data_IF_908089131497
#
_entry.id   IF_908089131497
#
_cell.length_a   1.000
_cell.length_b   1.000
_cell.length_c   1.000
_cell.angle_alpha   90.00
_cell.angle_beta   90.00
_cell.angle_gamma   90.00
#
_symmetry.space_group_name_H-M   'P 1'
#
loop_
_entity.id
_entity.type
_entity.pdbx_description
1 polymer ?
#
# COMPACT_ATOMS: atom_id res chain seq x y z
N UNK A 1 -49.80 -2.54 -9.46
CA UNK A 1 -48.47 -2.48 -10.84
C UNK A 1 -47.19 -2.73 -9.52
N UNK A 2 -46.68 -3.08 -9.53
CA UNK A 2 -45.36 -3.65 -8.54
C UNK A 2 -44.54 -2.47 -9.30
N UNK A 3 -43.40 -2.00 -8.40
CA UNK A 3 -42.49 -0.65 -9.01
C UNK A 3 -41.67 -1.89 -9.36
N UNK A 4 -41.15 -1.99 -10.79
CA UNK A 4 -40.00 -2.79 -11.42
C UNK A 4 -38.62 -2.00 -10.75
N UNK A 5 -37.81 -2.63 -9.60
CA UNK A 5 -36.89 -1.86 -8.99
C UNK A 5 -35.89 -1.70 -10.89
N UNK A 6 -35.35 -0.28 -10.79
CA UNK A 6 -34.80 0.17 -11.91
C UNK A 6 -33.39 -0.86 -11.80
N UNK A 7 -33.20 -1.44 -12.46
CA UNK A 7 -31.70 -2.20 -12.35
C UNK A 7 -31.08 -1.54 -12.71
N UNK A 8 -29.48 -0.85 -12.38
CA UNK A 8 -28.41 -0.39 -12.59
C UNK A 8 -28.30 -0.92 -14.10
N UNK A 9 -27.54 -0.07 -14.78
CA UNK A 9 -27.20 -0.11 -15.95
C UNK A 9 -25.83 -1.66 -16.09
N UNK A 10 -26.18 -2.20 -17.11
CA UNK A 10 -25.23 -3.82 -16.87
C UNK A 10 -23.72 -3.70 -16.48
N UNK A 11 -23.27 -2.19 -17.31
CA UNK A 11 -22.02 -1.96 -17.67
C UNK A 11 -21.43 -0.88 -16.01
N UNK A 12 -22.56 -0.73 -14.72
CA UNK A 12 -22.26 0.08 -13.74
C UNK A 12 -21.15 -0.10 -12.89
N UNK A 13 -20.06 0.20 -12.78
CA UNK A 13 -18.99 -0.21 -12.02
C UNK A 13 -19.35 -0.35 -10.37
N UNK A 14 -20.30 0.65 -9.72
CA UNK A 14 -20.57 0.47 -8.71
C UNK A 14 -21.39 -0.87 -8.81
N UNK A 15 -22.25 -1.84 -9.45
CA UNK A 15 -22.94 -2.39 -9.39
C UNK A 15 -21.94 -3.69 -9.42
N UNK A 16 -21.11 -3.85 -10.64
CA UNK A 16 -20.31 -4.90 -10.17
C UNK A 16 -19.20 -4.91 -8.74
N UNK A 17 -18.91 -4.34 -8.55
CA UNK A 17 -17.86 -3.69 -6.87
C UNK A 17 -18.83 -4.68 -6.12
N UNK A 18 -20.11 -4.12 -6.52
CA UNK A 18 -20.79 -5.22 -5.15
C UNK A 18 -21.35 -6.45 -5.14
N UNK A 19 -21.34 -6.86 -6.40
CA UNK A 19 -21.46 -8.05 -6.93
C UNK A 19 -20.28 -9.39 -6.72
N UNK A 20 -19.23 -8.58 -6.93
CA UNK A 20 -18.04 -9.48 -6.96
C UNK A 20 -17.57 -9.21 -5.37
N UNK A 21 -17.39 -8.45 -4.70
CA UNK A 21 -17.57 -8.28 -2.83
C UNK A 21 -18.40 -9.29 -2.30
N UNK A 22 -19.64 -9.47 -3.05
CA UNK A 22 -20.83 -10.64 -2.44
C UNK A 22 -20.24 -12.39 -2.87
N UNK A 23 -19.47 -12.10 -4.53
CA UNK A 23 -19.04 -13.58 -4.54
C UNK A 23 -17.77 -14.09 -4.20
N UNK A 24 -17.55 -13.30 -3.17
CA UNK A 24 -15.71 -12.87 -2.96
C UNK A 24 -15.83 -14.10 -1.69
N UNK A 25 -14.85 -15.06 -1.10
CA UNK A 25 -14.32 -16.75 -0.71
C UNK A 25 -14.76 -15.67 0.90
N UNK A 26 -14.26 -14.93 1.20
CA UNK A 26 -14.27 -14.19 2.55
C UNK A 26 -15.88 -13.35 2.70
N UNK A 27 -16.18 -12.99 1.95
CA UNK A 27 -17.48 -12.89 2.16
C UNK A 27 -18.69 -13.89 2.39
N UNK A 28 -18.50 -15.24 2.24
CA UNK A 28 -19.18 -16.35 2.07
C UNK A 28 -19.72 -17.07 0.90
N UNK A 29 -18.99 -16.07 0.05
CA UNK A 29 -19.11 -16.76 -1.50
C UNK A 29 -18.16 -18.02 -1.94
N UNK A 30 -17.93 -18.62 -3.24
CA UNK A 30 -17.39 -19.57 -3.69
C UNK A 30 -16.31 -18.72 -4.56
N UNK A 31 -15.05 -19.38 -4.77
CA UNK A 31 -14.02 -18.72 -5.51
C UNK A 31 -14.36 -18.94 -6.86
N UNK A 32 -14.99 -20.11 -7.41
CA UNK A 32 -15.86 -20.17 -8.62
C UNK A 32 -16.39 -19.27 -9.11
N UNK A 33 -17.32 -19.02 -8.38
CA UNK A 33 -18.55 -18.24 -8.64
C UNK A 33 -17.69 -16.38 -8.80
N UNK A 34 -16.56 -16.23 -8.04
CA UNK A 34 -15.78 -15.21 -7.83
C UNK A 34 -15.21 -15.05 -9.19
N UNK A 35 -14.48 -16.07 -9.82
CA UNK A 35 -14.18 -16.28 -11.18
C UNK A 35 -14.94 -15.78 -11.99
N UNK A 36 -15.62 -16.52 -12.10
CA UNK A 36 -17.06 -16.36 -13.07
C UNK A 36 -17.30 -14.83 -13.17
N UNK A 37 -18.00 -14.45 -12.00
CA UNK A 37 -18.73 -13.33 -12.33
C UNK A 37 -17.70 -12.15 -12.66
N UNK A 38 -16.21 -12.56 -12.45
CA UNK A 38 -14.92 -11.37 -12.62
C UNK A 38 -15.10 -11.68 -13.94
N UNK A 39 -15.30 -12.60 -14.62
CA UNK A 39 -15.10 -13.03 -16.14
C UNK A 39 -16.14 -12.68 -16.53
N UNK A 40 -17.34 -12.47 -16.36
CA UNK A 40 -18.76 -11.81 -17.06
C UNK A 40 -18.60 -10.88 -17.01
N UNK A 41 -18.22 -9.60 -15.99
CA UNK A 41 -18.25 -8.47 -16.24
C UNK A 41 -17.63 -7.87 -17.25
N UNK A 42 -15.95 -8.46 -17.19
CA UNK A 42 -15.11 -8.27 -18.13
C UNK A 42 -15.67 -8.26 -19.55
N UNK A 43 -16.62 -9.08 -19.50
CA UNK A 43 -17.54 -9.28 -21.20
C UNK A 43 -17.99 -8.08 -21.10
N UNK A 44 -19.00 -7.63 -19.98
CA UNK A 44 -20.32 -6.90 -20.29
C UNK A 44 -19.71 -5.30 -20.34
N UNK A 45 -18.65 -4.93 -19.92
CA UNK A 45 -18.24 -3.92 -19.06
C UNK A 45 -17.03 -3.73 -20.86
N UNK A 46 -16.69 -4.14 -21.38
CA UNK A 46 -16.07 -4.02 -23.04
C UNK A 46 -14.64 -5.06 -23.19
N UNK A 47 -14.39 -5.48 -22.09
CA UNK A 47 -13.62 -6.69 -22.23
C UNK A 47 -14.18 -7.84 -23.02
N UNK A 48 -12.88 -8.40 -23.77
CA UNK A 48 -12.85 -9.91 -24.41
C UNK A 48 -13.14 -10.82 -23.28
N UNK A 49 -13.69 -11.88 -23.62
CA UNK A 49 -13.60 -13.23 -22.93
C UNK A 49 -12.81 -14.32 -23.16
N UNK A 50 -11.75 -14.15 -22.24
CA UNK A 50 -10.43 -15.00 -22.50
C UNK A 50 -10.91 -16.00 -21.40
N UNK A 51 -11.61 -17.41 -22.38
CA UNK A 51 -11.35 -18.86 -22.20
C UNK A 51 -10.42 -19.53 -21.89
N UNK A 52 -9.50 -19.64 -22.33
CA UNK A 52 -7.78 -19.72 -22.58
C UNK A 52 -6.91 -20.47 -21.34
N UNK A 53 -6.51 -21.66 -21.22
CA UNK A 53 -5.58 -21.60 -20.29
C UNK A 53 -4.17 -20.44 -20.37
N UNK A 54 -3.69 -19.84 -19.17
CA UNK A 54 -2.87 -19.26 -18.99
C UNK A 54 -1.80 -19.44 -19.74
N UNK A 55 -1.46 -18.87 -21.10
CA UNK A 55 -0.13 -19.14 -21.96
C UNK A 55 1.05 -18.43 -21.25
N UNK A 56 2.41 -18.78 -21.31
CA UNK A 56 3.37 -19.44 -20.98
C UNK A 56 3.66 -17.48 -21.22
N UNK A 57 5.03 -16.86 -21.09
CA UNK A 57 4.56 -15.61 -21.42
C UNK A 57 5.70 -15.17 -22.53
N UNK A 58 4.70 -15.04 -23.46
CA UNK A 58 5.55 -14.48 -25.06
C UNK A 58 5.84 -13.43 -24.66
N UNK A 59 7.01 -12.51 -25.08
CA UNK A 59 7.05 -11.19 -25.00
C UNK A 59 6.42 -10.18 -26.12
N UNK A 60 5.03 -9.74 -26.03
CA UNK A 60 4.48 -8.27 -26.79
C UNK A 60 4.04 -7.32 -25.83
N UNK A 61 4.23 -5.85 -26.16
CA UNK A 61 4.03 -4.97 -24.82
C UNK A 61 2.95 -4.76 -24.00
N UNK A 62 3.15 -4.97 -22.55
CA UNK A 62 2.38 -4.56 -21.87
C UNK A 62 1.00 -3.69 -22.11
N UNK A 63 0.06 -3.66 -22.36
CA UNK A 63 -1.20 -2.99 -22.16
C UNK A 63 -0.42 -2.02 -20.88
N UNK A 64 -0.16 -0.96 -20.77
CA UNK A 64 0.59 -0.42 -19.95
C UNK A 64 -0.48 -0.80 -18.67
N UNK A 65 0.67 -1.74 -17.61
CA UNK A 65 0.11 -1.78 -16.31
C UNK A 65 0.07 -0.60 -15.57
N UNK A 66 -0.90 0.23 -14.85
CA UNK A 66 -1.07 0.98 -14.18
C UNK A 66 0.40 0.68 -13.19
N UNK A 67 1.52 1.55 -13.09
CA UNK A 67 2.32 1.28 -12.58
C UNK A 67 2.46 0.38 -11.47
N UNK A 68 3.18 -0.85 -11.22
CA UNK A 68 3.37 -1.66 -9.82
C UNK A 68 3.16 -0.35 -8.85
N UNK A 69 3.17 -1.10 -7.45
CA UNK A 69 2.65 -0.06 -6.37
C UNK A 69 3.98 0.69 -6.05
N UNK A 70 5.03 0.24 -6.99
CA UNK A 70 6.47 0.82 -6.76
C UNK A 70 6.71 1.71 -7.55
N UNK A 71 6.26 2.28 -8.68
CA UNK A 71 6.59 3.73 -8.67
C UNK A 71 6.19 5.03 -8.20
N UNK A 72 5.35 4.82 -6.80
CA UNK A 72 5.97 6.03 -6.41
C UNK A 72 7.18 6.61 -5.87
N UNK A 73 7.25 7.60 -5.70
CA UNK A 73 8.95 8.65 -5.31
C UNK A 73 8.69 7.57 -4.33
N UNK A 74 9.87 7.62 -3.70
CA UNK A 74 10.75 6.65 -2.68
C UNK A 74 11.76 8.14 -1.95
N UNK A 75 12.00 7.51 -0.60
CA UNK A 75 13.48 7.76 -0.23
C UNK A 75 14.70 7.35 -0.98
N UNK A 76 15.37 7.98 -1.46
CA UNK A 76 16.64 6.85 -1.69
C UNK A 76 17.32 6.23 -0.96
N UNK A 77 17.61 5.39 -1.17
CA UNK A 77 17.99 3.93 -0.09
C UNK A 77 19.30 3.61 -0.74
N UNK A 78 20.12 3.55 -0.18
CA UNK A 78 21.81 2.89 -0.18
C UNK A 78 21.44 0.92 -0.41
N UNK A 79 21.80 0.61 -1.77
CA UNK A 79 21.72 -1.03 -1.76
C UNK A 79 22.39 -1.98 -0.63
N UNK A 80 23.37 -1.53 0.04
CA UNK A 80 24.30 -1.93 0.93
C UNK A 80 23.77 -1.66 3.03
N UNK A 81 22.37 -0.75 2.87
CA UNK A 81 21.70 -0.55 3.99
C UNK A 81 21.63 -1.60 4.96
N UNK A 82 21.81 -1.83 5.97
CA UNK A 82 21.42 -2.27 7.11
C UNK A 82 20.52 -2.24 7.87
N UNK A 83 19.30 -3.03 8.01
CA UNK A 83 18.03 -2.20 8.57
C UNK A 83 18.09 -2.20 10.02
N UNK A 84 19.11 -2.76 10.62
CA UNK A 84 19.16 -3.16 12.18
C UNK A 84 20.04 -1.82 12.85
N UNK A 85 21.15 -1.39 11.76
CA UNK A 85 21.64 0.21 11.73
C UNK A 85 20.92 1.14 11.67
N UNK A 86 20.05 1.11 10.56
CA UNK A 86 19.28 2.07 10.38
C UNK A 86 17.92 2.38 11.56
N UNK A 87 17.64 1.27 12.45
CA UNK A 87 16.57 1.57 12.95
C UNK A 87 17.41 2.04 14.26
N UNK A 88 18.51 1.11 14.56
CA UNK A 88 19.57 2.54 15.86
C UNK A 88 19.69 3.71 15.13
N UNK A 89 19.67 4.67 14.25
CA UNK A 89 20.37 5.45 13.99
C UNK A 89 19.29 6.42 14.05
N UNK A 90 18.17 5.90 13.62
CA UNK A 90 16.76 6.32 13.66
C UNK A 90 16.73 6.91 15.41
N UNK A 91 16.80 5.88 16.39
CA UNK A 91 16.60 5.64 17.71
C UNK A 91 17.79 6.87 18.13
N UNK A 92 19.27 6.76 18.10
CA UNK A 92 19.94 7.83 18.30
C UNK A 92 19.53 9.06 18.51
N UNK A 93 18.58 9.67 16.77
CA UNK A 93 18.48 10.80 16.33
C UNK A 93 16.83 10.70 17.19
N UNK A 94 16.20 9.70 17.47
CA UNK A 94 15.00 9.94 18.18
C UNK A 94 15.53 10.60 19.95
N UNK A 95 17.05 10.31 20.36
CA UNK A 95 17.27 10.76 21.58
C UNK A 95 17.87 11.91 21.72
N UNK A 96 17.93 12.54 20.54
CA UNK A 96 18.16 14.11 20.53
C UNK A 96 17.44 15.03 20.59
N UNK A 97 16.86 16.33 21.50
CA UNK A 97 15.89 17.13 21.42
C UNK A 97 15.64 17.65 20.45
N UNK A 98 14.75 17.42 19.89
CA UNK A 98 14.08 17.54 18.38
C UNK A 98 12.57 17.35 17.91
N UNK A 99 12.07 18.30 16.89
CA UNK A 99 10.61 18.17 16.35
C UNK A 99 10.11 16.46 15.55
N UNK A 100 10.91 15.85 15.42
CA UNK A 100 10.57 14.34 14.84
C UNK A 100 11.19 13.56 15.80
N UNK A 101 11.51 13.53 17.09
CA UNK A 101 12.27 12.72 18.30
C UNK A 101 11.26 11.82 18.83
N UNK A 102 9.37 12.31 19.14
CA UNK A 102 8.49 11.54 19.51
C UNK A 102 8.35 10.20 18.30
N UNK A 103 8.06 11.06 16.91
CA UNK A 103 7.47 9.46 16.13
C UNK A 103 8.88 9.30 15.41
N UNK A 104 10.09 9.26 15.62
CA UNK A 104 11.25 8.71 15.07
C UNK A 104 11.17 7.36 16.49
N UNK A 105 10.52 7.55 17.92
CA UNK A 105 10.42 7.22 18.97
C UNK A 105 10.22 5.88 18.76
N UNK A 106 9.22 5.58 18.03
CA UNK A 106 7.88 4.85 17.57
C UNK A 106 8.66 3.46 17.04
N UNK A 107 9.85 3.49 16.50
CA UNK A 107 10.73 2.16 16.49
C UNK A 107 11.32 1.38 17.16
N UNK A 108 11.32 2.01 18.37
CA UNK A 108 11.93 1.17 19.67
C UNK A 108 11.53 -0.49 19.56
N UNK A 109 10.41 -0.91 19.14
CA UNK A 109 10.12 -2.15 18.73
C UNK A 109 10.35 -2.97 17.30
N UNK A 110 10.83 -2.08 16.30
CA UNK A 110 10.90 -2.33 14.80
C UNK A 110 11.82 -3.37 14.40
N UNK A 111 11.61 -4.72 14.66
CA UNK A 111 12.72 -5.74 14.38
C UNK A 111 12.11 -6.03 12.67
N UNK A 112 13.59 -6.55 12.28
CA UNK A 112 13.27 -7.21 11.06
C UNK A 112 12.28 -8.24 11.10
N UNK A 113 11.70 -8.62 9.84
CA UNK A 113 10.64 -9.64 9.57
C UNK A 113 10.61 -10.44 8.33
N UNK A 114 11.01 -12.08 8.47
CA UNK A 114 11.36 -12.77 7.28
C UNK A 114 10.06 -12.38 5.88
N UNK A 115 9.51 -12.32 6.44
CA UNK A 115 7.98 -12.23 5.39
C UNK A 115 7.61 -10.78 4.69
N UNK A 116 8.46 -9.73 5.37
CA UNK A 116 8.63 -8.24 5.04
C UNK A 116 10.11 -7.98 4.48
N UNK A 117 10.98 -8.31 4.12
CA UNK A 117 12.67 -8.22 3.55
C UNK A 117 12.42 -7.68 2.60
N UNK A 118 11.50 -7.51 1.55
CA UNK A 118 11.48 -6.30 0.70
C UNK A 118 11.41 -5.22 0.77
N UNK A 119 10.36 -5.16 2.05
CA UNK A 119 9.95 -3.53 2.36
C UNK A 119 11.11 -2.86 3.51
N UNK A 120 12.42 -4.00 3.78
CA UNK A 120 13.58 -3.63 4.47
C UNK A 120 14.62 -2.64 3.57
N UNK A 121 14.96 -3.19 2.26
CA UNK A 121 15.62 -3.22 1.24
C UNK A 121 15.55 -1.96 0.39
N UNK A 122 14.41 -1.08 0.90
CA UNK A 122 13.92 0.05 0.10
C UNK A 122 13.76 1.05 1.34
N UNK A 123 13.72 2.51 0.48
CA UNK A 123 13.22 3.24 1.07
C UNK A 123 11.48 3.63 1.29
N UNK A 124 11.45 4.37 1.84
CA UNK A 124 9.46 5.05 2.05
C UNK A 124 9.18 5.22 1.03
N UNK A 125 8.37 5.06 0.93
CA UNK A 125 7.47 5.96 -0.44
C UNK A 125 6.77 7.24 0.41
N UNK A 126 7.12 8.59 -0.41
CA UNK A 126 6.53 9.48 0.40
C UNK A 126 5.45 9.85 0.65
N UNK A 127 4.67 8.87 0.01
CA UNK A 127 3.48 8.56 0.27
C UNK A 127 2.82 7.97 1.53
N UNK A 128 3.71 7.08 2.43
CA UNK A 128 3.48 6.52 3.72
C UNK A 128 4.02 7.75 4.48
N UNK A 129 5.50 8.36 4.14
CA UNK A 129 5.39 9.31 5.27
C UNK A 129 4.74 10.67 5.55
N UNK A 130 3.81 11.15 4.08
CA UNK A 130 2.57 11.77 4.10
C UNK A 130 1.79 11.65 5.15
N UNK A 131 1.18 10.22 4.98
CA UNK A 131 0.22 9.24 5.65
C UNK A 131 1.28 9.63 7.71
N UNK A 132 2.18 9.35 7.64
CA UNK A 132 2.71 9.43 8.97
C UNK A 132 2.67 10.66 9.50
N UNK A 133 3.09 11.95 8.71
CA UNK A 133 2.92 13.23 9.21
C UNK A 133 1.57 14.14 9.09
N UNK A 134 0.88 13.53 8.28
CA UNK A 134 -0.72 13.51 8.67
C UNK A 134 -1.15 13.09 10.26
N UNK A 135 -1.38 11.56 10.27
CA UNK A 135 -1.68 10.68 11.62
C UNK A 135 -0.73 11.88 12.89
N UNK A 136 0.46 12.30 12.83
CA UNK A 136 1.29 12.55 13.98
C UNK A 136 0.75 14.16 13.92
N UNK A 137 -0.26 14.77 13.34
CA UNK A 137 -0.99 16.21 13.08
C UNK A 137 0.71 17.14 13.28
N UNK A 138 1.57 16.74 11.76
CA UNK A 138 2.62 17.75 11.40
C UNK A 138 1.93 18.55 10.74
N UNK A 139 2.46 20.06 11.00
CA UNK A 139 2.61 20.97 9.87
C UNK A 139 3.17 20.86 8.58
N UNK A 140 2.72 22.28 7.10
CA UNK A 140 3.36 21.74 6.29
C UNK A 140 4.67 21.86 6.30
N UNK A 141 5.61 22.93 7.09
CA UNK A 141 7.22 23.01 7.77
C UNK A 141 7.31 21.49 7.89
N UNK A 142 6.94 21.22 9.21
CA UNK A 142 7.13 19.43 9.36
C UNK A 142 7.10 18.61 8.71
N UNK A 143 6.19 18.77 8.08
CA UNK A 143 6.39 17.28 7.20
C UNK A 143 7.01 17.52 5.91
N UNK A 144 7.74 19.12 5.34
CA UNK A 144 8.80 19.11 4.45
C UNK A 144 10.17 18.82 5.59
N UNK A 145 10.38 19.23 6.72
CA UNK A 145 11.66 18.76 7.50
C UNK A 145 11.60 17.04 7.64
N UNK A 146 10.30 16.48 7.77
CA UNK A 146 10.26 15.06 8.26
C UNK A 146 10.84 14.54 7.11
N UNK A 147 10.21 14.89 5.60
CA UNK A 147 11.08 13.96 4.67
C UNK A 147 12.72 13.70 4.75
N UNK A 148 13.34 15.26 4.65
CA UNK A 148 15.10 15.67 5.14
C UNK A 148 15.41 14.75 6.10
N UNK A 149 14.67 14.58 7.32
CA UNK A 149 15.01 13.58 8.42
C UNK A 149 14.94 12.29 7.80
N UNK A 150 13.74 12.10 7.22
CA UNK A 150 14.12 9.93 6.81
C UNK A 150 14.24 10.03 5.75
N UNK A 151 14.98 11.00 5.22
CA UNK A 151 16.37 10.95 3.82
C UNK A 151 17.48 10.74 4.43
N UNK A 152 17.73 11.60 5.35
CA UNK A 152 19.18 11.58 6.02
C UNK A 152 19.58 10.60 6.90
N UNK A 153 18.34 9.61 7.78
CA UNK A 153 18.42 8.44 7.96
C UNK A 153 17.67 7.63 7.12
N UNK A 154 18.16 7.35 6.26
CA UNK A 154 17.08 6.50 5.22
C UNK A 154 15.72 5.35 5.63
N UNK A 155 15.03 5.60 5.59
CA UNK A 155 14.16 5.35 6.84
C UNK A 155 13.60 4.10 5.41
N UNK A 156 13.24 3.21 5.77
CA UNK A 156 12.96 1.75 4.88
C UNK A 156 11.76 2.15 4.79
N UNK A 157 11.01 1.29 4.01
CA UNK A 157 9.25 1.09 3.76
C UNK A 157 8.85 0.60 5.03
N UNK A 158 9.36 -0.58 5.75
CA UNK A 158 8.73 -1.11 7.24
C UNK A 158 9.19 -0.24 8.46
N UNK A 159 9.85 0.52 7.92
CA UNK A 159 9.84 1.93 9.02
C UNK A 159 8.91 2.07 8.84
N UNK A 160 8.54 2.95 7.96
CA UNK A 160 7.44 3.76 8.27
C UNK A 160 6.18 3.04 8.01
N UNK A 161 5.95 1.69 7.59
CA UNK A 161 5.07 0.82 7.72
C UNK A 161 4.84 0.70 9.48
N UNK A 162 5.77 0.66 10.42
CA UNK A 162 5.77 0.24 11.60
C UNK A 162 5.30 1.67 12.50
N UNK A 163 5.58 2.70 11.88
CA UNK A 163 5.12 4.04 12.64
C UNK A 163 3.79 4.02 12.08
N UNK A 164 3.18 3.59 11.05
CA UNK A 164 1.63 4.38 10.60
C UNK A 164 0.95 3.45 11.43
N UNK A 165 1.60 2.08 11.98
CA UNK A 165 0.76 1.01 12.10
C UNK A 165 0.59 1.72 13.88
N UNK A 166 1.37 1.93 14.57
CA UNK A 166 1.51 2.93 16.06
C UNK A 166 0.64 3.96 15.99
N UNK A 167 0.58 4.30 15.47
CA UNK A 167 0.01 5.85 15.15
C UNK A 167 -1.40 5.63 15.40
N UNK A 168 -2.00 4.46 14.46
CA UNK A 168 -3.61 3.88 13.82
C UNK A 168 -3.82 3.42 15.49
N UNK A 169 -2.74 2.47 16.10
CA UNK A 169 -3.38 1.81 17.39
C UNK A 169 -3.40 3.12 18.66
N UNK A 170 -2.66 3.95 18.81
CA UNK A 170 -3.09 5.32 19.53
C UNK A 170 -4.20 5.97 19.09
N UNK A 171 -4.35 6.04 18.09
CA UNK A 171 -5.80 6.46 17.65
C UNK A 171 -7.30 6.21 17.73
N UNK A 172 -6.87 4.89 17.87
CA UNK A 172 -8.09 3.66 18.15
C UNK A 172 -9.08 3.52 19.56
#
# INVERSE_FOLDING_TARGET
MTPRTVAPPLDDPRMWRKLLGRCHPDAGGSGELFIFAGAVRDVVCGGELRIEPKPEPTGKPSRRREPSTDDKPRIPFPADADFEELTHRALCKAAEPGPYAAVLSLLADCYPLPNLVHEEVRGASYKRLAAIAYAHGMSPKERSGFYRCAESIPLSDRHAGHILSKLKRQAA
#
